data_IF_743680112062
#
_entry.id   IF_743680112062
#
_cell.length_a   1.000
_cell.length_b   1.000
_cell.length_c   1.000
_cell.angle_alpha   90.00
_cell.angle_beta   90.00
_cell.angle_gamma   90.00
#
_symmetry.space_group_name_H-M   'P 1'
#
loop_
_entity.id
_entity.type
_entity.pdbx_description
1 polymer ?
#
# COMPACT_ATOMS: atom_id res chain seq x y z
N UNK A 1 24.84 50.71 7.34
CA UNK A 1 23.73 50.88 7.25
C UNK A 1 23.50 49.30 6.08
N UNK A 2 24.08 48.04 6.43
CA UNK A 2 24.01 46.99 5.03
C UNK A 2 23.54 45.83 5.96
N UNK A 3 24.10 45.36 6.96
CA UNK A 3 24.08 44.36 7.57
C UNK A 3 22.55 43.76 7.72
N UNK A 4 21.44 44.71 7.69
CA UNK A 4 20.17 43.88 8.15
C UNK A 4 19.63 43.72 6.71
N UNK A 5 19.80 44.52 5.80
CA UNK A 5 19.15 44.47 4.28
C UNK A 5 19.63 42.89 3.61
N UNK A 6 20.60 42.74 3.82
CA UNK A 6 21.38 41.37 3.38
C UNK A 6 20.35 40.17 4.05
N UNK A 7 20.59 40.67 5.41
CA UNK A 7 19.81 39.56 6.11
C UNK A 7 18.14 39.24 5.89
N UNK A 8 17.70 40.32 5.43
CA UNK A 8 16.41 39.95 5.14
C UNK A 8 16.13 39.64 3.93
N UNK A 9 17.05 40.08 2.52
CA UNK A 9 17.09 39.33 1.52
C UNK A 9 17.12 37.89 1.84
N UNK A 10 18.53 37.23 1.84
CA UNK A 10 18.49 35.92 2.49
C UNK A 10 17.66 35.43 3.29
N UNK A 11 16.81 35.96 4.14
CA UNK A 11 15.68 35.04 4.37
C UNK A 11 14.83 35.29 3.29
N UNK A 12 14.07 35.77 2.42
CA UNK A 12 13.09 35.96 1.73
C UNK A 12 13.52 35.12 0.47
N UNK A 13 14.89 35.10 0.67
CA UNK A 13 15.54 33.98 -0.30
C UNK A 13 15.59 32.42 -0.24
N UNK A 14 15.48 32.43 1.37
CA UNK A 14 15.59 30.98 1.99
C UNK A 14 13.76 30.59 1.95
N UNK A 15 13.26 31.84 2.43
CA UNK A 15 11.14 31.71 2.46
C UNK A 15 10.79 31.04 0.79
N UNK A 16 11.28 31.98 0.12
CA UNK A 16 11.21 31.30 -1.49
C UNK A 16 11.37 30.01 -1.66
N UNK A 17 12.79 29.50 -1.78
CA UNK A 17 13.30 27.97 -1.93
C UNK A 17 12.30 27.15 -1.19
N UNK A 18 11.75 27.64 0.13
CA UNK A 18 10.90 26.59 0.60
C UNK A 18 9.78 26.44 0.08
N UNK A 19 8.82 27.54 -0.22
CA UNK A 19 7.84 27.46 -1.32
C UNK A 19 7.69 26.46 -2.50
N UNK A 20 9.13 26.92 -3.60
CA UNK A 20 9.07 25.63 -4.65
C UNK A 20 9.50 24.38 -4.01
N UNK A 21 9.69 23.86 -2.56
CA UNK A 21 10.15 22.76 -2.31
C UNK A 21 8.45 22.37 -1.99
N UNK A 22 7.91 23.44 -2.28
CA UNK A 22 6.22 22.76 -1.74
C UNK A 22 5.74 21.59 -2.12
N UNK A 23 6.62 20.82 -3.64
CA UNK A 23 5.86 19.65 -4.47
C UNK A 23 6.56 18.54 -3.14
N UNK A 24 6.82 18.54 -1.80
CA UNK A 24 7.67 17.68 -1.47
C UNK A 24 6.61 17.90 -0.02
N UNK A 25 6.17 18.63 0.24
CA UNK A 25 5.23 19.17 1.28
C UNK A 25 3.96 18.39 2.25
N UNK A 26 3.12 17.82 1.28
CA UNK A 26 2.20 16.81 1.69
C UNK A 26 2.21 15.75 1.65
N UNK A 27 2.77 14.90 0.93
CA UNK A 27 2.33 13.50 0.64
C UNK A 27 3.63 12.38 0.69
N UNK A 28 5.02 12.47 1.13
CA UNK A 28 6.28 12.07 0.65
C UNK A 28 6.53 11.33 2.36
N UNK A 29 5.99 11.47 3.67
CA UNK A 29 6.47 11.25 4.84
C UNK A 29 7.43 9.22 4.47
N UNK A 30 8.54 9.53 4.57
CA UNK A 30 9.32 8.26 4.61
C UNK A 30 8.91 7.42 5.66
N UNK A 31 8.71 7.55 6.75
CA UNK A 31 8.04 6.83 7.88
C UNK A 31 6.54 6.24 7.80
N UNK A 32 5.94 5.55 8.28
CA UNK A 32 4.88 4.94 9.09
C UNK A 32 4.02 6.39 9.59
N UNK A 33 3.02 6.14 9.41
CA UNK A 33 2.31 6.80 10.73
C UNK A 33 1.97 5.96 11.66
N UNK A 34 1.03 6.40 12.88
CA UNK A 34 0.76 5.30 14.10
C UNK A 34 -0.74 4.83 13.58
N UNK A 35 -0.93 5.28 12.80
CA UNK A 35 -2.53 4.29 11.79
C UNK A 35 -1.67 3.40 11.35
N UNK A 36 -0.80 3.60 10.09
CA UNK A 36 -0.36 2.91 9.09
C UNK A 36 0.24 1.94 10.08
N UNK A 37 0.84 1.94 10.85
CA UNK A 37 1.68 0.71 11.54
C UNK A 37 0.11 0.13 12.38
N UNK A 38 -0.62 0.24 12.69
CA UNK A 38 -1.77 0.21 13.37
C UNK A 38 -2.77 -1.29 12.01
N UNK A 39 -2.72 -0.40 10.91
CA UNK A 39 -3.49 -1.05 9.60
C UNK A 39 -2.45 -1.79 9.40
N UNK A 40 -0.74 -2.29 9.35
CA UNK A 40 -0.27 -3.13 8.77
C UNK A 40 -0.08 -4.57 9.98
N UNK A 41 -0.67 -4.20 11.29
CA UNK A 41 -0.59 -5.38 12.35
C UNK A 41 0.99 -5.30 12.88
N UNK A 42 1.29 -4.39 12.36
CA UNK A 42 2.98 -3.65 13.11
C UNK A 42 3.95 -4.78 11.83
N UNK A 43 3.39 -4.77 10.29
CA UNK A 43 4.63 -5.27 9.37
C UNK A 43 5.04 -4.20 8.65
N UNK A 44 6.68 -4.32 8.85
CA UNK A 44 7.26 -3.28 7.78
C UNK A 44 6.95 -3.15 6.40
N UNK A 45 6.81 -2.40 5.68
CA UNK A 45 6.81 -2.17 4.38
C UNK A 45 8.29 -1.78 3.94
N UNK A 46 8.97 -1.91 2.79
CA UNK A 46 9.86 -1.93 2.31
C UNK A 46 9.98 0.07 1.77
N UNK A 47 9.36 0.25 1.47
CA UNK A 47 8.88 1.72 0.99
C UNK A 47 7.34 2.01 1.23
N UNK A 48 7.28 3.35 2.69
CA UNK A 48 5.80 3.82 2.98
C UNK A 48 5.38 4.58 1.52
N UNK A 49 5.99 5.70 1.72
CA UNK A 49 5.50 6.69 0.26
C UNK A 49 4.99 5.71 -1.15
N UNK A 50 5.74 4.76 -1.25
CA UNK A 50 5.63 3.50 -2.57
C UNK A 50 4.14 3.05 -1.96
N UNK A 51 4.02 2.08 -0.75
CA UNK A 51 2.55 1.75 -0.56
C UNK A 51 1.59 2.47 -0.34
N UNK A 52 1.18 3.84 -0.14
CA UNK A 52 0.79 4.93 0.00
C UNK A 52 0.29 5.12 -1.56
N UNK A 53 1.52 4.86 -2.30
CA UNK A 53 0.67 5.46 -3.92
C UNK A 53 -0.08 4.44 -4.68
N UNK A 54 0.77 3.45 -4.15
CA UNK A 54 -0.07 2.59 -4.79
C UNK A 54 -1.19 1.77 -4.38
N UNK A 55 -1.49 1.93 -3.01
CA UNK A 55 -2.78 2.10 -2.30
C UNK A 55 -3.79 3.10 -3.10
N UNK A 56 -3.36 4.42 -2.92
CA UNK A 56 -4.23 5.17 -3.97
C UNK A 56 -4.62 5.19 -5.49
N UNK A 57 -3.39 4.30 -6.00
CA UNK A 57 -3.77 4.40 -7.43
C UNK A 57 -4.91 2.95 -7.66
N UNK A 58 -4.55 1.97 -7.16
CA UNK A 58 -5.17 0.47 -6.56
C UNK A 58 -6.88 1.14 -6.14
N UNK A 59 -7.04 1.97 -5.30
CA UNK A 59 -8.55 3.12 -5.04
C UNK A 59 -9.53 3.33 -6.33
N UNK A 60 -8.62 4.36 -6.77
CA UNK A 60 -8.72 4.97 -8.09
C UNK A 60 -9.20 4.18 -9.26
N UNK A 61 -8.38 3.35 -9.82
CA UNK A 61 -8.99 1.68 -10.87
C UNK A 61 -9.78 1.21 -10.36
N UNK A 62 -10.19 0.62 -9.27
CA UNK A 62 -11.39 -0.17 -8.61
C UNK A 62 -12.28 0.65 -8.73
N UNK A 63 -12.74 2.10 -8.28
CA UNK A 63 -13.77 3.09 -8.08
C UNK A 63 -14.03 3.62 -9.89
N UNK A 64 -12.74 3.90 -10.57
CA UNK A 64 -13.09 3.89 -12.56
C UNK A 64 -13.34 3.19 -13.03
N UNK A 65 -13.17 1.52 -12.33
CA UNK A 65 -14.13 0.43 -13.23
C UNK A 65 -14.98 -0.41 -12.49
N UNK A 66 -15.43 0.51 -11.54
CA UNK A 66 -16.92 -0.35 -10.66
C UNK A 66 -17.76 -0.62 -11.93
N UNK A 67 -18.25 -0.01 -13.18
CA UNK A 67 -19.41 -0.31 -14.06
C UNK A 67 -19.11 -1.83 -14.83
N UNK A 68 -17.48 -2.16 -14.76
CA UNK A 68 -16.92 -3.69 -15.46
C UNK A 68 -17.29 -4.56 -14.37
N UNK A 69 -16.43 -5.11 -13.03
CA UNK A 69 -16.42 -5.67 -11.91
C UNK A 69 -17.06 -5.19 -11.05
N UNK A 70 -18.14 -5.16 -11.08
CA UNK A 70 -19.35 -4.54 -10.49
C UNK A 70 -19.49 -5.38 -8.85
N UNK A 71 -18.08 -5.39 -7.73
CA UNK A 71 -17.58 -5.53 -6.58
C UNK A 71 -17.93 -4.47 -6.14
N UNK A 72 -18.52 -4.79 -4.84
CA UNK A 72 -18.64 -3.91 -3.34
C UNK A 72 -17.72 -3.14 -2.56
N UNK A 73 -17.79 -2.29 -1.65
CA UNK A 73 -16.80 -1.34 -1.21
C UNK A 73 -16.25 -3.05 -0.19
N UNK A 74 -16.81 -3.98 0.53
CA UNK A 74 -15.92 -4.94 0.97
C UNK A 74 -15.46 -5.18 -0.15
N UNK A 75 -15.39 -5.58 -1.17
CA UNK A 75 -14.13 -5.95 -1.89
C UNK A 75 -12.90 -4.72 -1.98
N UNK A 76 -12.99 -3.67 -2.13
CA UNK A 76 -12.23 -2.50 -2.05
C UNK A 76 -11.61 -2.13 -1.04
N UNK A 77 -12.05 -2.44 0.28
CA UNK A 77 -11.29 -2.89 1.71
C UNK A 77 -10.15 -3.90 1.94
N UNK A 78 -10.61 -4.85 1.19
CA UNK A 78 -9.49 -6.13 0.86
C UNK A 78 -8.38 -5.65 -0.49
N UNK A 79 -8.87 -4.97 -1.57
CA UNK A 79 -7.56 -4.50 -1.87
C UNK A 79 -6.60 -3.23 -1.96
N UNK A 80 -7.52 -2.44 -1.06
CA UNK A 80 -6.78 -1.52 -0.14
C UNK A 80 -5.57 -2.14 0.62
N UNK A 81 -6.24 -3.01 1.60
CA UNK A 81 -5.13 -3.49 2.52
C UNK A 81 -4.03 -4.66 1.74
N UNK A 82 -4.42 -4.74 0.59
CA UNK A 82 -3.54 -5.61 -0.07
C UNK A 82 -2.37 -4.81 -0.90
N UNK A 83 -3.29 -3.89 -1.43
CA UNK A 83 -2.09 -2.75 -1.92
C UNK A 83 -1.39 -2.27 -1.35
N UNK A 84 -1.40 -1.67 0.07
CA UNK A 84 -0.86 -1.25 1.14
C UNK A 84 0.16 -2.23 1.51
N UNK A 85 -0.31 -3.77 1.68
CA UNK A 85 0.62 -4.79 2.04
C UNK A 85 1.81 -5.66 1.39
N UNK A 86 1.63 -5.16 -0.23
CA UNK A 86 1.98 -6.32 -1.24
C UNK A 86 3.60 -6.57 -1.52
N UNK A 87 4.19 -5.43 -0.76
CA UNK A 87 5.68 -5.85 -0.83
C UNK A 87 6.18 -5.87 0.86
N UNK A 88 5.32 -6.39 1.44
CA UNK A 88 6.56 -6.03 3.02
C UNK A 88 7.21 -7.61 2.98
N UNK A 89 7.08 -8.58 1.87
CA UNK A 89 8.05 -9.44 1.51
C UNK A 89 9.39 -9.06 1.27
N UNK A 90 9.44 -7.93 0.99
CA UNK A 90 11.14 -7.34 -0.19
C UNK A 90 11.88 -7.31 1.00
N UNK A 91 11.77 -7.27 2.46
CA UNK A 91 12.83 -7.43 3.66
C UNK A 91 13.29 -8.40 3.67
N UNK A 92 12.25 -10.08 3.10
CA UNK A 92 12.49 -10.89 3.49
C UNK A 92 13.74 -11.56 1.85
N UNK A 93 12.90 -11.45 0.57
CA UNK A 93 13.72 -11.53 -0.50
C UNK A 93 13.14 -10.83 -1.47
N UNK A 94 13.81 -10.16 -2.35
CA UNK A 94 13.43 -9.18 -3.38
C UNK A 94 13.05 -10.12 -4.64
N UNK A 95 13.41 -11.32 -5.07
CA UNK A 95 13.04 -12.41 -6.11
C UNK A 95 12.13 -12.81 -5.69
N UNK A 96 10.97 -13.24 -4.89
CA UNK A 96 10.56 -14.03 -4.22
C UNK A 96 9.59 -13.28 -3.10
N UNK A 97 9.29 -11.57 -3.65
CA UNK A 97 8.81 -10.92 -2.13
C UNK A 97 7.83 -11.57 -2.29
N UNK A 98 6.50 -11.26 -3.33
CA UNK A 98 5.16 -11.52 -3.89
C UNK A 98 4.92 -13.08 -2.64
N UNK A 99 5.81 -14.04 -3.09
CA UNK A 99 5.06 -15.10 -1.98
C UNK A 99 5.49 -15.12 -0.79
N UNK A 100 6.31 -14.20 -0.23
CA UNK A 100 6.66 -13.97 1.40
C UNK A 100 5.78 -12.59 1.87
N UNK A 101 4.96 -12.10 1.37
CA UNK A 101 3.59 -11.05 1.30
C UNK A 101 3.38 -11.83 1.54
N UNK A 102 2.61 -12.86 0.78
CA UNK A 102 1.45 -13.82 1.24
C UNK A 102 1.41 -14.28 2.49
N UNK A 103 2.59 -14.99 2.83
CA UNK A 103 3.08 -15.66 4.14
C UNK A 103 3.05 -14.51 4.92
N UNK A 104 3.38 -13.61 5.38
CA UNK A 104 3.51 -12.68 6.60
C UNK A 104 2.51 -11.89 6.93
N UNK A 105 1.85 -11.75 5.61
CA UNK A 105 0.07 -11.29 6.12
C UNK A 105 -1.01 -12.12 6.45
N UNK A 106 -0.76 -13.32 5.73
CA UNK A 106 -1.62 -14.45 6.27
C UNK A 106 -1.10 -14.66 7.92
N UNK A 107 0.03 -14.41 8.17
CA UNK A 107 0.35 -14.82 9.75
C UNK A 107 0.60 -13.93 10.70
N UNK A 108 0.14 -12.43 10.05
CA UNK A 108 -0.33 -11.10 10.99
C UNK A 108 -1.64 -10.87 11.36
N UNK A 109 -1.70 -10.54 12.37
CA UNK A 109 -3.33 -10.64 12.52
C UNK A 109 -3.44 -8.65 12.36
N UNK A 110 -4.80 -8.49 11.05
CA UNK A 110 -4.40 -7.14 10.57
C UNK A 110 -5.67 -6.78 11.06
N UNK A 111 -5.84 -5.50 11.36
CA UNK A 111 -7.05 -4.91 12.27
C UNK A 111 -8.75 -5.20 11.58
N UNK A 112 -9.27 -5.11 11.78
CA UNK A 112 -10.63 -4.99 10.84
C UNK A 112 -10.73 -6.16 10.01
N UNK A 113 -10.24 -7.30 9.65
CA UNK A 113 -10.53 -8.04 8.93
C UNK A 113 -9.94 -9.91 9.83
N UNK A 114 -11.17 -10.65 9.41
CA UNK A 114 -10.77 -11.86 9.47
C UNK A 114 -10.09 -12.63 8.66
N UNK A 115 -9.92 -13.96 9.66
CA UNK A 115 -8.86 -14.87 9.18
C UNK A 115 -9.02 -15.55 7.64
N UNK A 116 -10.01 -15.41 7.15
CA UNK A 116 -10.80 -15.65 5.99
C UNK A 116 -10.46 -14.61 4.84
N UNK A 117 -10.59 -12.99 5.11
CA UNK A 117 -10.56 -12.04 4.19
C UNK A 117 -9.12 -11.70 4.86
N UNK A 118 -8.65 -11.91 5.65
CA UNK A 118 -6.93 -11.75 5.63
C UNK A 118 -6.18 -12.80 4.84
N UNK A 119 -6.46 -14.17 4.12
CA UNK A 119 -5.84 -14.74 3.59
C UNK A 119 -6.21 -14.60 2.10
N UNK A 120 -7.51 -13.81 2.03
CA UNK A 120 -7.56 -13.17 0.70
C UNK A 120 -6.90 -12.18 0.27
N UNK A 121 -6.69 -11.30 1.26
CA UNK A 121 -5.83 -9.84 1.25
C UNK A 121 -4.20 -10.71 1.20
N UNK A 122 -4.05 -11.53 1.61
CA UNK A 122 -2.99 -12.39 1.06
C UNK A 122 -2.72 -12.52 -0.10
N UNK A 123 -3.48 -13.00 -0.74
CA UNK A 123 -3.29 -13.71 -2.26
C UNK A 123 -3.87 -12.69 -2.96
N UNK A 124 -4.59 -11.45 -2.90
CA UNK A 124 -4.24 -10.52 -3.64
C UNK A 124 -2.86 -9.59 -3.71
N UNK A 125 -2.45 -9.74 -2.67
CA UNK A 125 -0.79 -8.97 -2.80
C UNK A 125 0.36 -10.27 -3.27
N UNK A 126 -0.07 -11.57 -3.53
CA UNK A 126 0.43 -12.52 -4.01
C UNK A 126 0.47 -12.51 -4.82
N UNK A 127 -0.47 -12.45 -6.08
CA UNK A 127 -0.34 -12.23 -7.59
C UNK A 127 -0.27 -11.04 -8.03
N UNK A 128 0.21 -9.63 -7.55
CA UNK A 128 0.34 -8.17 -7.94
C UNK A 128 1.23 -8.67 -8.94
N UNK A 129 2.03 -9.73 -9.07
CA UNK A 129 3.19 -9.81 -10.17
C UNK A 129 3.14 -11.47 -10.37
N UNK A 130 3.70 -11.59 -11.14
CA UNK A 130 4.42 -13.14 -11.95
C UNK A 130 2.42 -13.95 -12.02
N UNK A 131 2.75 -14.89 -11.77
CA UNK A 131 1.30 -15.71 -12.30
C UNK A 131 0.14 -14.86 -11.63
N UNK A 132 -0.71 -15.64 -12.49
CA UNK A 132 -2.21 -15.44 -12.26
C UNK A 132 -2.68 -16.16 -11.55
N UNK A 133 -3.78 -16.22 -10.59
CA UNK A 133 -4.69 -16.75 -9.77
C UNK A 133 -4.73 -18.13 -10.21
N UNK A 134 -4.54 -19.34 -9.66
CA UNK A 134 -4.99 -20.87 -10.77
C UNK A 134 -5.31 -21.59 -9.49
N UNK A 135 -5.96 -22.07 -10.01
CA UNK A 135 -6.82 -23.57 -9.00
C UNK A 135 -5.64 -24.34 -8.81
N UNK A 136 -4.11 -24.96 -9.29
CA UNK A 136 -3.30 -25.32 -8.98
C UNK A 136 -2.19 -24.75 -7.91
N UNK A 137 -2.96 -23.49 -7.70
CA UNK A 137 -1.73 -23.17 -6.60
C UNK A 137 -3.14 -23.12 -5.06
N UNK A 138 -2.23 -24.03 -4.36
CA UNK A 138 -3.02 -24.20 -3.16
C UNK A 138 -3.62 -22.99 -1.99
N UNK A 139 -2.85 -22.01 -2.27
CA UNK A 139 -3.42 -21.00 -1.31
C UNK A 139 -5.06 -20.31 -2.20
N UNK A 140 -4.63 -20.38 -3.54
CA UNK A 140 -6.05 -19.94 -4.22
C UNK A 140 -7.23 -21.20 -4.03
N UNK A 141 -6.87 -21.97 -4.17
CA UNK A 141 -7.83 -23.44 -4.30
C UNK A 141 -8.68 -23.36 -3.45
N UNK A 142 -8.07 -23.12 -2.04
CA UNK A 142 -8.86 -23.40 -1.13
C UNK A 142 -10.22 -22.08 -0.83
N UNK A 143 -10.13 -21.06 -1.39
CA UNK A 143 -10.58 -19.82 -1.57
C UNK A 143 -12.46 -20.20 -2.46
N UNK A 144 -13.83 -20.28 -1.25
CA UNK A 144 -14.45 -20.33 -2.09
C UNK A 144 -14.33 -19.46 -3.35
N UNK A 145 -15.95 -19.60 -4.19
CA UNK A 145 -16.41 -19.17 -5.37
C UNK A 145 -16.46 -17.52 -5.30
N UNK A 146 -16.87 -17.12 -3.91
CA UNK A 146 -17.29 -15.55 -3.71
C UNK A 146 -15.98 -15.09 -3.92
N UNK A 147 -14.86 -15.66 -3.04
CA UNK A 147 -13.76 -15.05 -2.91
C UNK A 147 -12.78 -15.41 -4.08
N UNK A 148 -12.89 -16.12 -4.83
CA UNK A 148 -11.97 -16.24 -6.17
C UNK A 148 -12.75 -15.31 -7.27
N UNK A 149 -13.79 -14.77 -6.94
CA UNK A 149 -14.11 -13.76 -7.79
C UNK A 149 -13.15 -12.08 -7.59
N UNK A 150 -12.85 -12.19 -6.16
CA UNK A 150 -12.73 -10.72 -5.63
C UNK A 150 -10.68 -10.93 -6.00
N UNK A 151 -9.83 -12.17 -5.44
CA UNK A 151 -8.81 -12.15 -5.55
C UNK A 151 -8.65 -11.98 -7.14
#
# INVERSE_FOLDING_TARGET
MTCIDERKRESEMIAHSIEELGWWGNGQNMYPTREELYLSGGLLVEDWPHARQVTRLAVQLFEETLPLHKLNSHALRLLERAAFLHNTGMMVEERRHHKHSFKLIKQTQLPDFSDEERHEIACIARYHRRALPSNDHAEFAVLNRAARKRV
#
